data_IF_618439712155
#
_entry.id   IF_618439712155
#
_cell.length_a   1.000
_cell.length_b   1.000
_cell.length_c   1.000
_cell.angle_alpha   90.00
_cell.angle_beta   90.00
_cell.angle_gamma   90.00
#
_symmetry.space_group_name_H-M   'P 1'
#
loop_
_entity.id
_entity.type
_entity.pdbx_description
1 polymer ?
#
# COMPACT_ATOMS: atom_id res chain seq x y z
N UNK A 1 -21.81 -11.34 6.64
CA UNK A 1 -21.21 -11.32 5.73
C UNK A 1 -21.29 -11.11 3.87
N UNK A 2 -21.55 -10.46 3.77
CA UNK A 2 -22.26 -10.96 1.85
C UNK A 2 -20.74 -11.34 1.32
N UNK A 3 -20.16 -12.59 0.92
CA UNK A 3 -19.11 -12.92 0.11
C UNK A 3 -19.50 -12.19 -1.33
N UNK A 4 -18.83 -11.20 -1.42
CA UNK A 4 -18.42 -10.72 -2.54
C UNK A 4 -17.53 -11.22 -3.44
N UNK A 5 -18.19 -12.37 -4.30
CA UNK A 5 -17.29 -12.65 -5.51
C UNK A 5 -17.38 -11.42 -6.37
N UNK A 6 -16.28 -11.33 -7.27
CA UNK A 6 -16.49 -10.45 -8.16
C UNK A 6 -17.14 -10.19 -9.69
N UNK A 7 -18.56 -9.96 -9.17
CA UNK A 7 -19.50 -9.54 -10.07
C UNK A 7 -20.03 -8.14 -10.17
N UNK A 8 -20.19 -7.85 -11.24
CA UNK A 8 -20.83 -6.52 -11.75
C UNK A 8 -21.69 -5.90 -10.46
N UNK A 9 -22.76 -7.02 -10.22
CA UNK A 9 -24.01 -6.51 -9.47
C UNK A 9 -23.44 -5.63 -7.76
N UNK A 10 -21.87 -6.67 -7.49
CA UNK A 10 -21.19 -6.04 -6.08
C UNK A 10 -20.62 -5.07 -5.95
N UNK A 11 -20.24 -4.34 -7.39
CA UNK A 11 -19.83 -2.82 -7.66
C UNK A 11 -19.80 -1.96 -6.79
N UNK A 12 -21.36 -1.61 -6.77
CA UNK A 12 -21.87 -0.81 -5.89
C UNK A 12 -22.05 -0.87 -4.73
N UNK A 13 -22.29 -1.88 -4.36
CA UNK A 13 -21.93 -2.49 -2.42
C UNK A 13 -20.23 -1.78 -2.19
N UNK A 14 -19.08 -2.07 -3.00
CA UNK A 14 -17.78 -1.98 -2.89
C UNK A 14 -17.43 -0.28 -3.02
N UNK A 15 -18.43 0.17 -4.29
CA UNK A 15 -18.00 1.67 -3.86
C UNK A 15 -18.54 2.24 -2.44
N UNK A 16 -19.98 2.13 -2.43
CA UNK A 16 -20.68 2.33 -1.05
C UNK A 16 -19.35 2.57 0.08
N UNK A 17 -19.18 1.37 0.41
CA UNK A 17 -18.00 1.10 1.38
C UNK A 17 -16.75 1.48 1.48
N UNK A 18 -16.80 2.04 0.33
CA UNK A 18 -15.07 2.84 0.00
C UNK A 18 -15.13 4.03 0.44
N UNK A 19 -16.35 5.12 -0.06
CA UNK A 19 -17.21 6.24 0.41
C UNK A 19 -17.13 6.61 1.86
N UNK A 20 -18.03 5.09 2.36
CA UNK A 20 -17.74 5.43 3.86
C UNK A 20 -16.92 4.80 4.85
N UNK A 21 -15.46 4.67 3.95
CA UNK A 21 -14.38 4.54 4.78
C UNK A 21 -14.27 3.31 5.44
N UNK A 22 -15.08 2.43 4.95
CA UNK A 22 -14.89 0.68 6.40
C UNK A 22 -14.29 -0.07 5.07
N UNK A 23 -14.26 0.45 3.61
CA UNK A 23 -13.31 -0.56 2.93
C UNK A 23 -13.70 -1.71 2.68
N UNK A 24 -13.21 -2.68 2.18
CA UNK A 24 -13.20 -3.92 1.59
C UNK A 24 -12.67 -5.13 2.20
N UNK A 25 -13.07 -6.16 2.33
CA UNK A 25 -12.02 -7.54 2.41
C UNK A 25 -11.62 -7.75 1.56
N UNK A 26 -9.62 -7.57 1.31
CA UNK A 26 -9.17 -8.24 0.22
C UNK A 26 -9.36 -10.05 0.17
N UNK A 27 -8.47 -10.30 -0.65
CA UNK A 27 -8.66 -12.27 -1.28
C UNK A 27 -6.95 -12.54 -0.44
N UNK A 28 -7.21 -13.53 0.26
CA UNK A 28 -5.68 -14.01 0.90
C UNK A 28 -4.56 -14.54 -0.31
N UNK A 29 -4.76 -14.54 -1.63
CA UNK A 29 -3.83 -14.75 -3.01
C UNK A 29 -2.70 -13.02 -2.56
N UNK A 30 -3.22 -12.22 -1.73
CA UNK A 30 -2.56 -11.23 -2.15
C UNK A 30 -2.15 -10.40 -0.95
N UNK A 31 -1.95 -11.09 0.21
CA UNK A 31 -2.03 -11.09 1.84
C UNK A 31 -0.06 -11.14 1.41
N UNK A 32 0.61 -10.44 2.48
CA UNK A 32 1.85 -10.02 2.69
C UNK A 32 2.51 -11.10 3.27
N UNK A 33 3.61 -11.60 2.99
CA UNK A 33 4.14 -13.18 3.50
C UNK A 33 4.47 -12.44 5.07
N UNK A 34 4.00 -13.72 5.55
CA UNK A 34 3.98 -13.40 7.21
C UNK A 34 2.86 -12.73 7.92
N UNK A 35 1.65 -12.41 7.03
CA UNK A 35 0.64 -11.43 7.53
C UNK A 35 -0.87 -12.47 7.30
N UNK A 36 -1.45 -12.00 8.26
CA UNK A 36 -3.09 -12.42 7.83
C UNK A 36 -3.94 -11.34 7.33
N UNK A 37 -4.68 -10.94 6.90
CA UNK A 37 -5.76 -9.74 7.04
C UNK A 37 -6.95 -10.03 7.44
N UNK A 38 -7.28 -11.21 8.03
CA UNK A 38 -8.46 -11.27 9.21
C UNK A 38 -7.82 -10.63 10.38
N UNK A 39 -6.53 -10.30 10.76
CA UNK A 39 -6.07 -9.62 12.33
C UNK A 39 -6.02 -8.34 11.89
N UNK A 40 -7.01 -7.32 10.86
CA UNK A 40 -7.72 -6.05 10.16
C UNK A 40 -8.97 -6.08 10.40
N UNK A 41 -10.16 -6.40 11.45
CA UNK A 41 -11.16 -6.23 11.24
C UNK A 41 -11.53 -4.89 10.72
N UNK A 42 -12.77 -4.91 9.87
CA UNK A 42 -13.23 -3.74 8.65
C UNK A 42 -13.51 -2.88 9.91
N UNK A 43 -14.48 -3.43 10.97
CA UNK A 43 -14.85 -2.42 11.63
C UNK A 43 -13.85 -1.43 12.68
N UNK A 44 -12.69 -2.43 12.52
CA UNK A 44 -11.74 -1.53 13.54
C UNK A 44 -11.59 0.04 13.21
N UNK A 45 -11.24 1.13 14.33
CA UNK A 45 -10.71 2.37 13.99
C UNK A 45 -9.78 2.28 12.97
N UNK A 46 -9.43 3.60 12.12
CA UNK A 46 -8.48 3.30 11.27
C UNK A 46 -7.29 3.46 11.95
N UNK A 47 -7.43 4.23 13.37
CA UNK A 47 -6.56 4.30 14.30
C UNK A 47 -6.36 3.88 15.33
N UNK A 48 -5.73 3.80 16.49
CA UNK A 48 -6.05 3.82 17.32
C UNK A 48 -4.85 3.67 18.60
N UNK A 49 -4.62 4.45 19.68
CA UNK A 49 -3.34 4.06 20.66
C UNK A 49 -3.26 3.56 21.72
N UNK A 50 -1.91 2.79 21.80
CA UNK A 50 -2.34 1.55 22.72
C UNK A 50 -1.24 2.18 24.04
N UNK A 51 -1.46 1.91 25.41
CA UNK A 51 -0.35 2.04 26.06
C UNK A 51 1.11 1.01 26.16
N UNK A 52 1.93 2.20 26.39
CA UNK A 52 3.30 1.05 26.61
C UNK A 52 3.11 0.12 27.65
N UNK A 53 3.41 -1.29 27.20
CA UNK A 53 3.16 -2.43 28.65
C UNK A 53 2.62 -1.66 29.93
N UNK A 54 1.54 -2.07 30.95
CA UNK A 54 1.30 -2.17 31.98
C UNK A 54 0.47 -0.98 32.72
N UNK A 55 0.31 -0.21 31.16
CA UNK A 55 -0.36 0.73 31.87
C UNK A 55 -2.20 0.41 32.05
N UNK A 56 -2.46 0.48 33.22
CA UNK A 56 -4.18 -0.05 33.23
C UNK A 56 -5.57 1.30 32.67
N UNK A 57 -4.96 2.13 31.95
CA UNK A 57 -5.74 3.17 31.46
C UNK A 57 -5.05 3.66 29.85
N UNK A 58 -6.27 3.69 29.05
CA UNK A 58 -5.85 4.77 27.93
C UNK A 58 -5.55 6.31 28.09
N UNK A 59 -4.13 6.27 27.62
CA UNK A 59 -3.89 7.66 27.83
C UNK A 59 -4.91 8.37 27.42
N UNK A 60 -5.53 9.48 28.15
CA UNK A 60 -5.98 11.49 27.86
C UNK A 60 -5.10 11.52 26.44
N UNK A 61 -5.30 11.43 24.95
CA UNK A 61 -5.14 11.41 23.64
C UNK A 61 -6.45 12.36 23.05
N UNK A 62 -5.52 12.77 22.14
CA UNK A 62 -6.96 13.67 20.60
C UNK A 62 -5.85 12.84 19.78
N UNK A 63 -6.58 12.22 18.80
CA UNK A 63 -6.23 12.36 17.62
C UNK A 63 -7.00 12.31 16.93
N UNK A 64 -6.51 13.08 15.74
CA UNK A 64 -7.14 14.07 14.69
C UNK A 64 -6.61 13.71 13.23
N UNK A 65 -7.47 13.11 12.50
CA UNK A 65 -7.27 12.80 11.12
C UNK A 65 -7.42 13.88 10.40
N UNK A 66 -6.34 14.12 9.42
CA UNK A 66 -6.29 15.05 8.73
C UNK A 66 -6.84 14.63 6.88
N UNK A 67 -5.99 13.67 6.63
CA UNK A 67 -6.19 12.86 5.45
C UNK A 67 -6.41 11.42 5.35
N UNK A 68 -7.21 10.34 4.89
CA UNK A 68 -7.04 9.07 4.87
C UNK A 68 -7.38 8.62 3.17
N UNK A 69 -6.35 8.78 2.56
CA UNK A 69 -6.77 8.53 1.11
C UNK A 69 -6.15 6.79 0.81
N UNK A 70 -6.04 6.07 -0.27
CA UNK A 70 -5.64 5.21 -0.47
C UNK A 70 -3.70 4.80 -0.07
N UNK A 71 -3.53 6.06 -1.00
CA UNK A 71 -1.89 6.41 -1.02
C UNK A 71 -1.13 7.08 -0.37
N UNK A 72 -2.12 8.07 1.27
CA UNK A 72 -1.75 9.02 2.11
C UNK A 72 -2.71 9.18 3.06
N UNK A 73 -1.70 8.74 4.45
CA UNK A 73 -2.79 8.88 5.60
C UNK A 73 -1.98 10.33 6.43
N UNK A 74 -2.56 11.11 7.02
CA UNK A 74 -2.18 12.06 7.65
C UNK A 74 -3.26 11.75 9.15
N UNK A 75 -2.22 11.94 10.08
CA UNK A 75 -3.40 12.06 11.39
C UNK A 75 -1.99 12.91 12.13
N UNK A 76 -2.83 13.78 13.47
CA UNK A 76 -1.86 14.55 14.40
C UNK A 76 -2.65 13.92 15.29
N UNK A 77 -1.43 13.47 16.16
CA UNK A 77 -2.08 12.59 17.71
C UNK A 77 -0.99 13.61 18.79
N UNK A 78 -2.34 14.04 19.96
CA UNK A 78 -1.17 14.44 21.19
C UNK A 78 -1.41 13.46 22.35
N UNK A 79 -0.42 13.47 22.75
CA UNK A 79 -0.14 12.05 23.84
C UNK A 79 0.17 13.00 25.23
N UNK A 80 -0.01 12.46 26.55
CA UNK A 80 0.60 13.18 27.52
C UNK A 80 1.35 11.89 27.95
N UNK A 81 1.78 10.49 27.48
CA UNK A 81 2.36 9.91 28.16
C UNK A 81 2.72 9.04 26.95
N UNK A 82 4.49 8.28 26.94
CA UNK A 82 4.32 7.28 26.19
C UNK A 82 3.75 6.01 25.70
N UNK A 83 3.00 5.81 23.87
CA UNK A 83 1.97 5.35 23.65
C UNK A 83 2.26 5.03 22.19
N UNK A 84 2.24 3.96 21.77
CA UNK A 84 1.71 3.21 20.73
C UNK A 84 0.53 3.40 19.61
N UNK A 85 0.57 3.85 18.65
CA UNK A 85 0.01 4.24 17.43
C UNK A 85 -0.05 3.35 16.56
N UNK A 86 -1.51 2.26 16.56
CA UNK A 86 -1.82 1.10 16.21
C UNK A 86 -2.39 1.48 15.03
N UNK A 87 -2.51 1.07 13.82
CA UNK A 87 -2.79 1.61 12.56
C UNK A 87 -3.91 0.60 11.91
N UNK A 88 -4.78 0.79 11.29
CA UNK A 88 -5.67 -0.46 10.61
C UNK A 88 -5.22 -0.10 9.25
N UNK A 89 -3.80 -0.67 9.05
CA UNK A 89 -3.04 -0.63 8.06
C UNK A 89 -2.00 -1.62 7.61
N UNK A 90 -1.86 -2.54 6.73
CA UNK A 90 -0.73 -3.60 6.46
C UNK A 90 0.48 -3.31 6.92
N UNK A 91 1.49 -3.69 7.46
CA UNK A 91 2.86 -3.89 7.69
C UNK A 91 4.05 -4.19 6.14
N UNK A 92 3.42 -3.28 5.33
CA UNK A 92 3.65 -3.18 3.93
C UNK A 92 5.43 -2.77 3.66
N UNK A 93 6.30 -3.06 2.70
CA UNK A 93 7.13 -2.43 2.46
C UNK A 93 7.36 -1.17 1.84
N UNK A 94 6.28 -0.92 0.95
CA UNK A 94 6.01 0.37 0.21
C UNK A 94 5.28 1.31 0.96
N UNK A 95 5.35 1.15 2.12
CA UNK A 95 5.01 2.46 2.95
C UNK A 95 6.02 3.43 3.58
N UNK A 96 6.33 4.73 3.46
CA UNK A 96 6.88 5.39 4.43
C UNK A 96 6.16 6.31 5.40
N UNK A 97 7.25 5.71 6.37
CA UNK A 97 6.25 6.66 7.52
C UNK A 97 6.82 7.69 7.87
N UNK A 98 6.50 9.12 8.42
CA UNK A 98 7.26 10.29 8.71
C UNK A 98 6.62 10.75 10.11
N UNK A 99 7.44 10.63 11.07
CA UNK A 99 7.22 11.60 12.27
C UNK A 99 7.82 12.72 12.76
N UNK A 100 6.71 13.84 12.66
CA UNK A 100 7.24 15.26 13.04
C UNK A 100 8.54 16.07 11.63
N UNK A 101 8.12 15.08 10.30
CA UNK A 101 9.22 15.48 9.00
C UNK A 101 9.97 14.69 9.08
N UNK A 102 10.39 13.62 10.21
CA UNK A 102 11.60 12.75 9.94
C UNK A 102 11.01 11.59 9.75
N UNK A 103 11.62 11.04 8.38
CA UNK A 103 11.50 9.27 7.84
C UNK A 103 12.13 8.54 9.37
N UNK A 104 11.03 8.02 9.61
CA UNK A 104 11.25 6.45 10.51
C UNK A 104 11.31 5.19 9.58
N UNK A 105 11.92 4.11 9.59
CA UNK A 105 12.00 2.68 9.46
C UNK A 105 10.63 2.34 9.84
N UNK A 106 9.48 1.73 9.85
CA UNK A 106 8.61 0.87 10.62
C UNK A 106 9.05 0.16 11.30
N UNK A 107 8.60 -0.12 12.66
CA UNK A 107 8.98 -1.27 13.01
C UNK A 107 8.61 -2.57 12.41
N UNK A 108 9.04 -3.57 12.09
CA UNK A 108 8.60 -4.23 11.38
C UNK A 108 9.04 -5.28 12.88
N UNK A 109 7.74 -5.87 13.11
CA UNK A 109 7.28 -6.94 14.57
C UNK A 109 7.20 -8.09 13.40
N UNK A 110 7.45 -9.12 13.24
CA UNK A 110 6.90 -10.74 12.89
C UNK A 110 5.75 -10.90 13.44
N UNK A 111 5.27 -10.48 14.53
CA UNK A 111 3.67 -10.70 15.08
C UNK A 111 3.17 -9.62 14.88
N UNK A 112 3.21 -8.65 14.23
CA UNK A 112 2.37 -7.65 14.28
C UNK A 112 2.05 -7.21 12.71
N UNK A 113 0.48 -8.05 11.93
CA UNK A 113 0.09 -7.59 10.84
C UNK A 113 -0.27 -6.09 10.53
N UNK A 114 -0.34 -5.42 11.93
CA UNK A 114 -0.50 -3.88 11.68
C UNK A 114 0.73 -3.35 11.54
N UNK A 115 0.46 -1.82 11.31
CA UNK A 115 1.54 -1.19 11.11
C UNK A 115 1.35 -0.50 12.86
N UNK A 116 2.26 -0.61 13.93
CA UNK A 116 2.84 0.21 14.92
C UNK A 116 3.77 0.91 14.98
N UNK A 117 3.31 2.30 15.42
CA UNK A 117 4.48 3.31 15.56
C UNK A 117 4.35 3.69 17.28
N UNK A 118 5.72 3.44 17.85
CA UNK A 118 6.63 4.20 18.83
C UNK A 118 6.31 5.64 19.18
N UNK A 119 5.34 6.26 19.88
CA UNK A 119 5.47 7.76 20.14
C UNK A 119 5.50 8.46 21.34
N UNK A 120 6.44 9.25 21.72
CA UNK A 120 6.84 9.83 22.57
C UNK A 120 5.56 10.95 22.97
N UNK A 121 5.47 11.38 24.16
CA UNK A 121 4.65 12.34 24.85
C UNK A 121 4.65 13.78 24.10
N UNK A 122 3.88 14.33 23.65
CA UNK A 122 3.69 15.49 22.94
C UNK A 122 2.89 15.59 21.63
N UNK A 123 2.50 16.60 20.83
CA UNK A 123 1.71 16.53 19.78
C UNK A 123 2.68 16.52 18.60
N UNK A 124 2.44 15.10 17.74
CA UNK A 124 2.88 14.34 17.04
C UNK A 124 2.34 14.13 15.53
N UNK A 125 2.98 14.82 14.42
CA UNK A 125 2.30 14.77 13.06
C UNK A 125 2.68 13.70 12.22
N UNK A 126 1.96 12.65 12.26
CA UNK A 126 2.39 11.37 11.39
C UNK A 126 1.71 11.47 9.89
N UNK A 127 2.83 11.04 8.98
CA UNK A 127 2.46 11.25 7.94
C UNK A 127 3.15 9.68 7.12
N UNK A 128 1.80 8.80 6.50
CA UNK A 128 2.41 7.81 5.52
C UNK A 128 2.38 7.41 4.44
N UNK A 129 3.19 7.68 3.94
CA UNK A 129 2.84 7.59 2.15
C UNK A 129 3.21 6.19 1.39
N UNK A 130 2.19 5.95 0.38
CA UNK A 130 2.68 4.63 -0.21
C UNK A 130 3.35 4.89 -1.39
N UNK A 131 4.74 4.67 -1.52
CA UNK A 131 6.42 4.57 -1.99
C UNK A 131 5.81 3.94 -3.50
N UNK A 132 6.94 3.80 -4.33
CA UNK A 132 6.97 2.68 -5.29
C UNK A 132 8.41 1.91 -4.46
N UNK A 133 8.33 1.03 -4.84
CA UNK A 133 8.85 -0.17 -4.37
C UNK A 133 9.98 -0.57 -5.90
N UNK A 134 10.93 -1.30 -5.51
CA UNK A 134 12.63 -1.65 -6.51
C UNK A 134 11.90 -2.55 -7.45
N UNK A 135 10.89 -3.59 -7.39
CA UNK A 135 10.54 -3.84 -8.31
C UNK A 135 9.59 -3.41 -9.34
N UNK A 136 8.56 -2.27 -9.15
CA UNK A 136 7.99 -1.57 -10.02
C UNK A 136 9.20 -0.83 -11.33
N UNK A 137 10.21 -0.13 -10.26
CA UNK A 137 11.42 0.46 -11.30
C UNK A 137 12.13 -0.42 -12.02
N UNK A 138 12.32 -2.00 -11.80
CA UNK A 138 13.05 -2.48 -12.45
C UNK A 138 12.34 -3.25 -13.63
N UNK A 139 10.20 -3.25 -13.50
CA UNK A 139 9.93 -3.96 -14.50
C UNK A 139 9.27 -3.09 -15.82
N UNK A 140 9.50 -1.10 -15.13
CA UNK A 140 9.40 -0.44 -16.30
C UNK A 140 10.66 -0.73 -17.16
N UNK A 141 11.82 -0.54 -16.32
CA UNK A 141 13.07 -0.81 -17.07
C UNK A 141 13.36 -1.77 -18.13
N UNK A 142 12.53 -3.09 -17.82
CA UNK A 142 12.20 -3.86 -18.59
C UNK A 142 11.28 -3.99 -19.65
N UNK A 143 10.61 -3.35 -19.49
CA UNK A 143 9.09 -3.07 -20.05
C UNK A 143 10.06 -2.09 -21.57
N UNK A 144 10.67 -0.89 -21.10
CA UNK A 144 10.99 -0.32 -22.18
C UNK A 144 12.52 -1.09 -23.17
N UNK A 145 13.51 -1.67 -22.32
CA UNK A 145 13.82 -2.45 -22.98
C UNK A 145 13.91 -3.58 -24.24
N UNK A 146 12.62 -4.35 -23.41
CA UNK A 146 11.71 -5.19 -24.57
C UNK A 146 11.18 -4.13 -25.58
N UNK A 147 10.36 -3.31 -25.33
CA UNK A 147 9.92 -2.28 -26.30
C UNK A 147 10.41 -1.94 -27.22
N UNK A 148 11.77 -1.19 -26.91
CA UNK A 148 13.20 -0.49 -28.04
C UNK A 148 13.55 -2.20 -28.31
N UNK A 149 13.79 -3.06 -28.17
CA UNK A 149 14.07 -4.47 -29.19
C UNK A 149 13.20 -4.63 -30.20
N UNK A 150 11.96 -4.72 -29.53
CA UNK A 150 10.27 -4.50 -30.69
C UNK A 150 10.71 -4.04 -31.69
N UNK A 151 10.82 -2.66 -31.13
CA UNK A 151 11.31 -1.80 -32.29
C UNK A 151 12.03 -2.15 -33.29
N UNK A 152 13.31 -2.40 -32.93
CA UNK A 152 14.63 -2.24 -33.55
C UNK A 152 14.21 -3.44 -34.73
N UNK A 153 13.91 -4.33 -34.16
CA UNK A 153 13.41 -5.71 -34.92
C UNK A 153 12.43 -5.36 -36.29
N UNK A 154 11.38 -4.80 -35.62
CA UNK A 154 10.22 -4.15 -37.01
C UNK A 154 10.91 -3.03 -37.87
N UNK A 155 12.01 -2.30 -37.59
CA UNK A 155 12.69 -1.61 -38.25
C UNK A 155 13.66 -2.22 -39.01
N UNK A 156 14.36 -3.11 -38.39
CA UNK A 156 15.04 -3.94 -39.37
C UNK A 156 14.67 -4.67 -40.54
N UNK A 157 13.68 -4.93 -40.17
CA UNK A 157 12.57 -5.93 -40.63
C UNK A 157 11.82 -5.10 -42.14
N UNK A 158 11.49 -3.99 -41.91
CA UNK A 158 11.27 -3.04 -42.88
C UNK A 158 12.00 -2.79 -43.72
N UNK A 159 13.30 -2.73 -43.45
CA UNK A 159 14.96 -1.82 -44.10
C UNK A 159 14.87 -3.61 -45.43
N UNK A 160 14.67 -5.07 -44.85
CA UNK A 160 14.90 -5.79 -45.82
C UNK A 160 14.44 -5.55 -47.47
N UNK A 161 15.34 -5.26 -48.40
CA UNK A 161 14.93 -5.38 -49.52
C UNK A 161 14.27 -6.35 -50.20
N UNK A 162 13.05 -6.62 -50.57
CA UNK A 162 12.22 -7.74 -51.32
C UNK A 162 13.53 -8.17 -52.18
N UNK A 163 13.76 -8.96 -52.02
CA UNK A 163 14.93 -9.61 -52.89
C UNK A 163 13.90 -9.89 -54.39
N UNK A 164 14.89 -9.65 -55.34
CA UNK A 164 14.20 -9.52 -56.90
C UNK A 164 13.77 -11.17 -57.09
N UNK A 165 12.57 -11.29 -57.74
CA UNK A 165 11.65 -12.68 -57.76
C UNK A 165 12.61 -13.22 -59.08
N UNK A 166 13.20 -14.49 -59.03
CA UNK A 166 14.47 -15.10 -60.12
C UNK A 166 13.04 -15.50 -61.35
N UNK A 167 13.17 -14.96 -62.03
CA UNK A 167 12.44 -15.05 -63.37
C UNK A 167 13.15 -16.52 -63.97
N UNK A 168 12.77 -17.26 -63.63
CA UNK A 168 13.28 -18.48 -64.51
C UNK A 168 12.24 -18.60 -66.03
N UNK A 169 13.74 -18.43 -67.01
CA UNK A 169 13.71 -18.64 -68.33
C UNK A 169 13.92 -19.71 -68.59
N UNK A 170 13.18 -20.66 -70.09
CA UNK A 170 13.56 -21.49 -70.76
C UNK A 170 14.00 -22.80 -70.56
#
# INVERSE_FOLDING_TARGET
VKHTWWDADDIPTLQEAIEQGQGYEGVDEYDPVGDDRTDLPQNAPRAQILPVLHAQKFPETRLHEERWTAEEKVLTVTLREEAWLKMRLLNYPAWRVKIDGRGIAPETSEEATAMVLRLSPGTHRIEVKFGRTADRTAGIVVSCLSLLVSLAMLYAGSLRPTGAVPTFSG
#
